data_IF_181918822122
#
_entry.id   IF_181918822122
#
_cell.length_a   1.000
_cell.length_b   1.000
_cell.length_c   1.000
_cell.angle_alpha   90.00
_cell.angle_beta   90.00
_cell.angle_gamma   90.00
#
_symmetry.space_group_name_H-M   'P 1'
#
loop_
_entity.id
_entity.type
_entity.pdbx_description
1 polymer ?
#
# COMPACT_ATOMS: atom_id res chain seq x y z
N UNK A 1 54.69 -5.96 -4.79
CA UNK A 1 53.37 -5.67 -2.98
C UNK A 1 52.40 -5.90 -3.87
N UNK A 2 51.82 -6.94 -4.37
CA UNK A 2 50.59 -6.49 -4.15
C UNK A 2 49.20 -6.20 -3.85
N UNK A 3 48.64 -4.81 -4.10
CA UNK A 3 47.83 -4.95 -3.26
C UNK A 3 45.89 -5.11 -4.18
N UNK A 4 45.28 -5.96 -3.62
CA UNK A 4 44.22 -6.23 -4.34
C UNK A 4 42.60 -5.37 -3.74
N UNK A 5 42.50 -4.34 -4.32
CA UNK A 5 41.10 -4.09 -3.94
C UNK A 5 40.08 -4.67 -4.42
N UNK A 6 39.63 -5.13 -3.02
CA UNK A 6 37.74 -6.17 -3.30
C UNK A 6 36.72 -4.55 -3.82
N UNK A 7 36.53 -5.18 -4.66
CA UNK A 7 35.49 -4.54 -5.23
C UNK A 7 34.21 -5.83 -5.12
N UNK A 8 33.74 -5.75 -3.82
CA UNK A 8 32.23 -6.71 -3.43
C UNK A 8 30.98 -5.62 -3.84
N UNK A 9 30.23 -6.00 -4.54
CA UNK A 9 28.56 -5.51 -4.14
C UNK A 9 28.01 -4.07 -4.58
N UNK A 10 28.14 -4.06 -6.08
CA UNK A 10 27.15 -3.25 -6.67
C UNK A 10 26.20 -4.21 -7.55
N UNK A 11 24.62 -4.00 -7.17
CA UNK A 11 23.28 -4.50 -7.53
C UNK A 11 23.37 -4.41 -9.09
N UNK A 12 23.23 -6.11 -9.69
CA UNK A 12 22.96 -6.15 -11.01
C UNK A 12 22.59 -5.13 -11.62
N UNK A 13 21.21 -4.55 -11.36
CA UNK A 13 20.40 -3.12 -11.59
C UNK A 13 20.95 -2.26 -11.67
N UNK A 14 22.25 -1.77 -11.24
CA UNK A 14 22.80 -0.43 -11.22
C UNK A 14 23.38 -0.43 -12.42
N UNK A 15 24.32 -1.61 -12.97
CA UNK A 15 25.44 -1.96 -13.86
C UNK A 15 24.45 -1.77 -15.39
N UNK A 16 23.60 -2.14 -15.33
CA UNK A 16 22.26 -2.36 -17.17
C UNK A 16 21.72 -0.95 -16.69
N UNK A 17 21.96 0.03 -15.16
CA UNK A 17 21.28 1.49 -15.69
C UNK A 17 22.72 2.39 -16.17
N UNK A 18 23.93 2.11 -15.74
CA UNK A 18 24.71 2.54 -15.95
C UNK A 18 25.72 3.12 -17.59
N UNK A 19 25.73 1.32 -18.42
CA UNK A 19 25.98 1.11 -19.92
C UNK A 19 24.67 1.77 -20.42
N UNK A 20 23.85 1.56 -20.53
CA UNK A 20 22.91 2.26 -21.52
C UNK A 20 22.87 3.80 -21.30
N UNK A 21 23.30 4.50 -20.33
CA UNK A 21 23.30 6.09 -20.04
C UNK A 21 24.26 6.47 -20.96
N UNK A 22 25.10 6.00 -20.97
CA UNK A 22 26.37 6.48 -22.02
C UNK A 22 26.10 6.43 -23.44
N UNK A 23 25.38 6.32 -24.30
CA UNK A 23 24.87 5.84 -25.83
C UNK A 23 23.99 6.72 -26.77
N UNK A 24 23.47 7.28 -25.99
CA UNK A 24 22.41 8.52 -26.40
C UNK A 24 22.08 9.97 -25.79
N UNK A 25 22.12 10.44 -26.89
CA UNK A 25 22.05 12.33 -26.37
C UNK A 25 20.81 12.04 -25.97
N UNK A 26 20.44 12.87 -25.18
CA UNK A 26 19.49 13.20 -24.43
C UNK A 26 18.15 13.69 -25.19
N UNK A 27 17.63 12.69 -25.65
CA UNK A 27 16.38 13.20 -26.48
C UNK A 27 15.30 13.71 -25.35
N UNK A 28 15.01 15.20 -26.23
CA UNK A 28 13.77 15.91 -25.57
C UNK A 28 12.74 14.95 -25.20
N UNK A 29 12.17 14.73 -23.83
CA UNK A 29 10.44 14.03 -23.63
C UNK A 29 9.42 14.02 -24.76
N UNK A 30 9.98 12.72 -25.54
CA UNK A 30 9.18 13.06 -26.55
C UNK A 30 7.83 12.57 -26.25
N UNK A 31 6.42 12.56 -27.50
CA UNK A 31 5.01 12.69 -27.09
C UNK A 31 5.11 11.34 -26.13
N UNK A 32 5.98 10.13 -26.94
CA UNK A 32 6.10 8.82 -26.24
C UNK A 32 6.27 8.81 -24.95
N UNK A 33 6.78 9.61 -23.94
CA UNK A 33 6.54 9.57 -22.73
C UNK A 33 5.61 9.51 -22.24
N UNK A 34 4.54 10.23 -22.76
CA UNK A 34 2.94 10.11 -22.21
C UNK A 34 2.43 8.76 -22.22
N UNK A 35 3.15 7.97 -22.98
CA UNK A 35 2.69 6.34 -23.40
C UNK A 35 3.45 5.04 -22.14
N UNK A 36 3.99 5.61 -21.73
CA UNK A 36 5.29 4.96 -20.58
C UNK A 36 4.14 4.03 -19.70
N UNK A 37 4.30 2.79 -19.40
CA UNK A 37 2.97 2.24 -18.69
C UNK A 37 3.42 2.99 -17.38
N UNK A 38 4.80 2.56 -16.47
CA UNK A 38 5.04 3.72 -15.43
C UNK A 38 4.47 5.33 -15.26
N UNK A 39 4.71 5.96 -16.46
CA UNK A 39 4.45 7.24 -16.38
C UNK A 39 2.98 7.38 -15.97
N UNK A 40 2.11 6.47 -16.80
CA UNK A 40 0.46 6.31 -16.74
C UNK A 40 0.26 5.65 -15.44
N UNK A 41 0.81 4.94 -14.69
CA UNK A 41 0.75 4.08 -13.46
C UNK A 41 0.89 5.06 -12.43
N UNK A 42 1.95 5.70 -12.26
CA UNK A 42 2.00 6.85 -11.67
C UNK A 42 0.95 8.38 -11.69
N UNK A 43 0.32 8.88 -12.62
CA UNK A 43 -0.82 9.72 -12.91
C UNK A 43 -1.94 9.27 -12.54
N UNK A 44 -2.44 7.24 -13.08
CA UNK A 44 -3.45 7.05 -12.47
C UNK A 44 -3.30 6.95 -10.92
N UNK A 45 -2.72 6.49 -10.15
CA UNK A 45 -2.73 6.35 -8.60
C UNK A 45 -2.84 7.67 -8.19
N UNK A 46 -2.30 8.86 -8.67
CA UNK A 46 -2.26 10.07 -7.86
C UNK A 46 -3.87 10.95 -8.27
N UNK A 47 -4.44 10.28 -9.18
CA UNK A 47 -5.74 10.52 -9.33
C UNK A 47 -6.42 9.94 -8.12
N UNK A 48 -6.31 8.72 -8.73
CA UNK A 48 -7.06 7.63 -7.57
C UNK A 48 -6.78 8.16 -5.99
N UNK A 49 -5.84 8.52 -5.66
CA UNK A 49 -5.37 8.65 -4.13
C UNK A 49 -6.02 9.96 -3.70
N UNK A 50 -6.38 10.91 -4.80
CA UNK A 50 -7.07 12.28 -4.37
C UNK A 50 -8.73 11.83 -4.36
N UNK A 51 -9.33 10.84 -5.01
CA UNK A 51 -10.92 10.44 -5.31
C UNK A 51 -11.00 10.03 -4.20
N UNK A 52 -9.87 9.10 -3.50
CA UNK A 52 -10.13 8.41 -2.28
C UNK A 52 -10.55 9.11 -1.27
N UNK A 53 -9.34 10.12 -1.14
CA UNK A 53 -9.67 11.12 -0.43
C UNK A 53 -10.86 12.00 -0.15
N UNK A 54 -11.52 12.24 -1.00
CA UNK A 54 -12.51 13.20 -1.10
C UNK A 54 -13.33 12.05 -0.96
N UNK A 55 -13.58 10.99 -1.33
CA UNK A 55 -14.86 9.90 -0.82
C UNK A 55 -14.88 9.66 0.69
N UNK A 56 -13.46 9.76 1.54
CA UNK A 56 -13.40 9.54 2.85
C UNK A 56 -13.35 10.32 3.85
N UNK A 57 -13.88 11.64 3.09
CA UNK A 57 -13.83 12.87 4.06
C UNK A 57 -14.79 13.28 4.62
N UNK A 58 -16.39 12.84 4.66
CA UNK A 58 -17.71 12.62 5.26
C UNK A 58 -17.28 11.50 6.36
N UNK A 59 -16.69 10.57 6.48
CA UNK A 59 -16.29 9.31 7.26
C UNK A 59 -15.20 9.99 8.59
N UNK A 60 -14.44 11.27 7.72
CA UNK A 60 -13.41 11.23 8.98
C UNK A 60 -11.78 10.84 8.42
N UNK A 61 -12.05 9.99 7.84
CA UNK A 61 -10.85 9.00 7.34
C UNK A 61 -9.50 9.87 5.96
N UNK A 62 -8.30 9.87 7.03
CA UNK A 62 -7.65 9.75 5.27
C UNK A 62 -7.34 8.57 4.90
N UNK A 63 -6.56 8.55 3.44
CA UNK A 63 -6.53 7.36 2.94
C UNK A 63 -5.72 5.83 3.59
N UNK A 64 -4.82 6.68 4.37
CA UNK A 64 -4.07 5.56 5.31
C UNK A 64 -4.40 5.19 6.52
N UNK A 65 -5.14 5.68 7.07
CA UNK A 65 -5.73 5.43 8.41
C UNK A 65 -6.85 4.78 7.64
N UNK A 66 -7.60 4.77 6.54
CA UNK A 66 -9.10 4.12 5.89
C UNK A 66 -7.82 2.60 5.53
N UNK A 67 -6.85 2.68 5.21
CA UNK A 67 -6.05 1.47 4.61
C UNK A 67 -5.79 0.63 6.14
N UNK A 68 -5.14 1.19 7.21
CA UNK A 68 -4.68 0.61 7.92
C UNK A 68 -5.88 -0.19 9.15
N UNK A 69 -6.84 0.48 9.02
CA UNK A 69 -8.59 -0.06 10.01
C UNK A 69 -8.86 -0.81 8.88
N UNK A 70 -9.07 -0.77 7.81
CA UNK A 70 -9.81 -2.04 7.19
C UNK A 70 -8.98 -3.48 7.36
N UNK A 71 -7.59 -3.18 6.90
CA UNK A 71 -6.27 -4.35 6.94
C UNK A 71 -6.50 -4.99 8.12
N UNK A 72 -6.65 -4.52 9.87
CA UNK A 72 -6.75 -4.74 10.86
C UNK A 72 -7.96 -5.52 11.23
N UNK A 73 -9.10 -4.78 10.75
CA UNK A 73 -10.32 -5.79 10.64
C UNK A 73 -10.23 -6.82 10.11
N UNK A 74 -9.80 -6.97 9.06
CA UNK A 74 -9.42 -8.03 7.97
C UNK A 74 -8.70 -9.20 8.64
N UNK A 75 -7.43 -8.51 9.31
CA UNK A 75 -6.53 -9.51 9.53
C UNK A 75 -7.03 -9.90 11.43
N UNK A 76 -8.05 -9.48 11.81
CA UNK A 76 -8.11 -9.61 13.28
C UNK A 76 -10.02 -11.13 13.03
N UNK A 77 -10.43 -10.25 12.19
CA UNK A 77 -11.33 -11.56 11.57
C UNK A 77 -11.03 -13.39 10.98
N UNK A 78 -9.62 -12.98 10.23
CA UNK A 78 -9.18 -13.95 10.02
C UNK A 78 -8.09 -14.90 10.82
N UNK A 79 -7.36 -14.30 11.76
CA UNK A 79 -5.70 -14.49 11.85
C UNK A 79 -6.34 -14.31 13.65
N UNK A 80 -7.07 -13.51 13.85
CA UNK A 80 -6.87 -12.50 15.66
C UNK A 80 -6.14 -11.42 15.42
N UNK A 81 -6.23 -10.84 16.56
CA UNK A 81 -6.16 -9.38 16.83
C UNK A 81 -4.27 -9.42 16.19
N UNK A 82 -4.62 -8.49 14.95
CA UNK A 82 -2.85 -8.51 14.40
C UNK A 82 -1.54 -7.46 15.49
N UNK A 83 -0.44 -7.82 15.36
CA UNK A 83 0.33 -6.76 15.73
C UNK A 83 0.74 -5.70 14.77
N UNK A 84 1.36 -4.46 15.00
CA UNK A 84 1.91 -3.30 14.24
C UNK A 84 2.02 -3.84 13.35
N UNK A 85 3.21 -4.79 13.45
CA UNK A 85 4.33 -5.32 12.84
C UNK A 85 3.76 -5.95 11.40
N UNK A 86 2.55 -7.18 11.83
CA UNK A 86 1.64 -7.72 10.79
C UNK A 86 0.97 -6.85 10.28
N UNK A 87 0.26 -6.05 10.46
CA UNK A 87 -0.21 -4.68 9.89
C UNK A 87 0.63 -4.25 8.82
N UNK A 88 1.34 -3.89 9.74
CA UNK A 88 2.48 -3.14 8.69
C UNK A 88 2.96 -3.71 7.18
N UNK A 89 3.14 -5.35 7.32
CA UNK A 89 3.61 -5.57 6.35
C UNK A 89 2.53 -6.24 5.53
N UNK A 90 1.25 -6.46 5.69
CA UNK A 90 -0.38 -6.72 5.16
C UNK A 90 -0.49 -5.43 4.47
N UNK A 91 -0.13 -4.30 5.08
CA UNK A 91 -0.53 -2.70 4.29
C UNK A 91 0.26 -2.59 3.37
N UNK A 92 1.79 -3.13 3.72
CA UNK A 92 2.77 -2.89 2.82
C UNK A 92 3.31 -0.77 2.93
N UNK A 93 2.83 -0.82 4.33
CA UNK A 93 3.06 0.48 4.60
C UNK A 93 4.44 0.30 5.82
N UNK A 94 5.45 1.24 5.99
CA UNK A 94 6.64 1.33 6.75
C UNK A 94 6.27 1.22 8.36
N UNK A 95 7.15 0.86 9.05
CA UNK A 95 6.81 1.23 10.60
C UNK A 95 6.34 2.47 11.61
N UNK A 96 7.40 3.38 10.75
CA UNK A 96 7.13 4.34 11.73
C UNK A 96 5.73 5.08 11.17
N UNK A 97 5.25 5.20 9.95
CA UNK A 97 4.11 5.46 9.22
C UNK A 97 2.72 4.84 10.16
N UNK A 98 2.92 3.36 10.04
CA UNK A 98 2.04 2.78 10.79
C UNK A 98 1.99 3.12 12.09
N UNK A 99 3.01 3.00 12.65
CA UNK A 99 2.99 3.67 14.40
C UNK A 99 2.18 4.90 14.57
N UNK A 100 2.57 5.78 13.48
CA UNK A 100 1.77 7.41 14.03
C UNK A 100 0.61 7.64 13.47
N UNK A 101 -0.05 6.39 12.20
CA UNK A 101 -1.86 6.46 12.05
C UNK A 101 -2.25 5.39 13.13
N UNK A 102 -2.12 4.66 13.75
CA UNK A 102 -2.35 3.52 14.73
C UNK A 102 -2.60 4.95 15.90
N UNK A 103 -1.32 5.46 16.15
CA UNK A 103 -1.77 6.49 17.21
C UNK A 103 -2.68 7.66 17.22
N UNK A 104 -3.44 7.83 15.75
CA UNK A 104 -4.53 8.56 15.11
C UNK A 104 -5.74 8.03 15.80
N UNK A 105 -5.81 6.49 14.68
CA UNK A 105 -6.74 5.74 15.04
C UNK A 105 -7.19 4.98 16.38
N UNK A 106 -6.48 5.25 17.16
CA UNK A 106 -6.49 5.05 19.02
C UNK A 106 -6.97 6.29 19.68
N UNK A 107 -7.08 7.35 19.04
CA UNK A 107 -7.34 8.77 19.55
C UNK A 107 -8.53 8.99 19.57
N UNK A 108 -9.06 8.45 18.07
CA UNK A 108 -10.23 8.32 17.60
C UNK A 108 -11.52 7.63 18.02
N UNK A 109 -10.68 6.63 18.61
CA UNK A 109 -11.44 5.81 19.44
C UNK A 109 -11.79 4.31 18.64
N UNK A 110 -11.00 4.81 17.19
CA UNK A 110 -11.52 3.36 16.35
C UNK A 110 -10.50 2.00 16.28
N UNK A 111 -9.23 2.41 16.88
CA UNK A 111 -8.70 0.89 17.48
C UNK A 111 -8.48 0.68 18.74
N UNK A 112 -7.80 -0.42 19.78
CA UNK A 112 -7.14 -0.43 20.68
C UNK A 112 -6.57 -1.41 21.27
N UNK A 113 -5.18 -0.85 21.72
CA UNK A 113 -4.26 -1.51 21.79
C UNK A 113 -4.32 -2.47 23.35
N UNK A 114 -3.74 -3.90 23.27
CA UNK A 114 -3.79 -4.82 24.70
C UNK A 114 -2.37 -5.40 24.12
N UNK A 115 -1.58 -5.73 25.60
CA UNK A 115 -0.92 -6.53 25.40
C UNK A 115 -0.99 -7.69 25.08
N UNK A 116 -0.16 -8.68 24.52
CA UNK A 116 0.07 -9.87 24.00
C UNK A 116 -0.14 -10.88 25.33
N UNK A 117 -0.78 -11.51 25.31
CA UNK A 117 -1.01 -12.63 26.22
C UNK A 117 0.18 -13.62 26.58
N UNK A 118 1.35 -14.07 25.39
CA UNK A 118 2.33 -14.69 25.20
C UNK A 118 3.65 -13.73 25.55
N UNK A 119 3.34 -12.77 25.19
CA UNK A 119 4.76 -11.24 25.56
C UNK A 119 3.64 -10.35 25.61
N UNK A 120 4.49 -9.43 26.88
CA UNK A 120 4.03 -8.14 26.79
C UNK A 120 4.24 -6.84 26.29
N UNK A 121 5.49 -7.48 25.89
CA UNK A 121 6.52 -6.40 24.72
C UNK A 121 5.42 -5.81 23.42
N UNK A 122 5.02 -7.13 23.03
CA UNK A 122 3.89 -6.95 21.70
C UNK A 122 2.65 -6.37 21.68
N UNK A 123 1.99 -5.40 21.50
CA UNK A 123 1.10 -4.87 21.54
C UNK A 123 0.01 -5.24 20.01
N UNK A 124 -1.47 -5.97 20.38
CA UNK A 124 -1.69 -6.40 20.22
C UNK A 124 -3.39 -5.06 19.46
N UNK A 125 -3.88 -5.36 18.52
CA UNK A 125 -4.74 -4.53 17.75
C UNK A 125 -6.18 -5.07 17.76
N UNK A 126 -6.90 -4.09 18.14
CA UNK A 126 -8.66 -4.84 18.18
C UNK A 126 -9.36 -3.43 17.41
N UNK A 127 -10.27 -3.61 16.51
CA UNK A 127 -11.22 -2.80 16.18
C UNK A 127 -12.39 -2.79 16.46
N UNK A 128 -12.46 -1.51 17.39
CA UNK A 128 -13.69 -1.32 18.18
C UNK A 128 -14.88 -1.29 17.21
N UNK A 129 -16.21 -1.41 18.07
CA UNK A 129 -17.89 -1.08 17.45
C UNK A 129 -18.13 0.01 16.09
N UNK A 130 -17.14 1.10 17.21
CA UNK A 130 -16.96 2.24 16.05
C UNK A 130 -15.96 2.18 14.92
N UNK A 131 -14.78 1.47 15.26
CA UNK A 131 -13.80 1.14 14.39
C UNK A 131 -14.61 0.35 12.59
N UNK A 132 -15.02 -0.30 13.34
CA UNK A 132 -15.72 -1.50 12.29
C UNK A 132 -16.84 -0.90 11.72
N UNK A 133 -17.46 -0.34 11.92
CA UNK A 133 -18.60 1.06 11.44
C UNK A 133 -18.12 2.00 10.37
N UNK A 134 -16.82 2.53 11.00
CA UNK A 134 -16.34 3.59 10.11
C UNK A 134 -15.15 2.81 9.00
N UNK A 135 -14.72 1.75 9.32
CA UNK A 135 -14.39 0.91 8.22
C UNK A 135 -15.57 0.23 7.20
N UNK A 136 -16.57 0.01 7.75
CA UNK A 136 -18.28 -0.55 6.72
C UNK A 136 -18.18 0.23 5.59
N UNK A 137 -18.52 1.46 6.35
CA UNK A 137 -18.63 2.61 5.15
C UNK A 137 -17.41 3.04 4.80
N UNK A 138 -16.41 3.03 5.20
CA UNK A 138 -15.20 3.43 3.99
C UNK A 138 -14.83 2.77 3.25
N UNK A 139 -15.27 1.33 2.92
CA UNK A 139 -15.22 -0.06 1.97
C UNK A 139 -16.10 0.51 1.11
N UNK A 140 -17.70 0.78 1.20
CA UNK A 140 -18.88 1.06 0.57
C UNK A 140 -18.47 2.14 -0.22
N UNK A 141 -17.69 3.46 0.24
CA UNK A 141 -17.25 4.72 -0.60
C UNK A 141 -16.36 4.52 -1.25
N UNK A 142 -15.31 3.02 -0.93
CA UNK A 142 -13.87 3.32 -1.88
C UNK A 142 -14.71 2.32 -3.04
N UNK A 143 -15.56 1.43 -2.54
CA UNK A 143 -16.29 1.04 -3.74
C UNK A 143 -16.84 1.19 -5.06
N UNK A 144 -17.59 2.19 -4.85
CA UNK A 144 -18.41 3.40 -5.40
C UNK A 144 -17.37 3.95 -6.45
N UNK A 145 -16.70 4.30 -5.71
CA UNK A 145 -15.67 5.20 -6.49
C UNK A 145 -14.97 4.48 -6.94
N UNK A 146 -14.52 2.77 -6.66
CA UNK A 146 -13.70 1.99 -7.75
C UNK A 146 -14.65 1.56 -9.12
N UNK A 147 -15.60 1.63 -8.99
CA UNK A 147 -16.75 1.15 -10.23
C UNK A 147 -16.50 2.36 -11.21
N UNK A 148 -16.26 3.48 -10.43
CA UNK A 148 -16.43 5.20 -11.40
C UNK A 148 -15.16 5.04 -11.98
N UNK A 149 -14.10 5.28 -11.26
CA UNK A 149 -12.77 5.42 -11.65
C UNK A 149 -12.10 4.02 -12.81
N UNK A 150 -12.47 2.84 -11.91
CA UNK A 150 -11.76 2.01 -12.73
C UNK A 150 -12.70 1.11 -14.30
N UNK A 151 -14.36 1.93 -14.25
CA UNK A 151 -15.13 1.19 -14.97
C UNK A 151 -15.06 1.34 -17.00
N UNK A 152 -14.39 2.87 -16.68
CA UNK A 152 -13.66 2.72 -18.38
C UNK A 152 -12.48 1.89 -18.32
N UNK A 153 -12.06 1.07 -17.88
CA UNK A 153 -10.59 -0.12 -18.08
C UNK A 153 -11.28 -1.24 -18.62
N UNK A 154 -12.33 -1.47 -18.65
CA UNK A 154 -13.12 -2.84 -19.21
C UNK A 154 -13.65 -3.97 -18.26
N UNK A 155 -13.11 -5.18 -18.59
CA UNK A 155 -13.47 -6.02 -17.84
C UNK A 155 -12.82 -6.11 -15.89
N UNK A 156 -13.44 -5.81 -15.13
CA UNK A 156 -13.13 -5.89 -14.06
C UNK A 156 -11.37 -7.19 -14.06
N UNK A 157 -12.05 -8.36 -14.33
CA UNK A 157 -11.69 -9.64 -13.45
C UNK A 157 -10.06 -9.54 -14.35
N UNK A 158 -10.27 -9.15 -15.43
CA UNK A 158 -8.90 -8.81 -16.05
C UNK A 158 -7.95 -8.20 -15.48
N UNK A 159 -8.36 -6.77 -15.47
CA UNK A 159 -8.27 -5.54 -14.37
C UNK A 159 -7.37 -6.08 -12.90
N UNK A 160 -8.15 -6.75 -12.53
CA UNK A 160 -8.06 -7.01 -10.72
C UNK A 160 -6.80 -8.37 -11.13
N UNK A 161 -6.57 -9.19 -12.09
CA UNK A 161 -5.59 -9.87 -11.96
C UNK A 161 -4.43 -9.02 -12.23
N UNK A 162 -4.38 -8.45 -13.58
CA UNK A 162 -3.15 -7.46 -14.00
C UNK A 162 -2.45 -6.49 -12.60
N UNK A 163 -3.39 -5.83 -12.05
CA UNK A 163 -3.18 -5.35 -10.84
C UNK A 163 -2.83 -5.92 -9.37
N UNK A 164 -3.00 -7.35 -9.45
CA UNK A 164 -2.75 -8.21 -8.46
C UNK A 164 -0.95 -8.82 -8.70
N UNK A 165 -0.80 -8.97 -10.56
CA UNK A 165 0.51 -9.31 -10.58
C UNK A 165 1.39 -8.26 -10.64
N UNK A 166 1.00 -7.08 -11.18
CA UNK A 166 2.09 -5.98 -10.84
C UNK A 166 2.09 -5.19 -9.32
N UNK A 167 1.48 -5.59 -8.05
CA UNK A 167 1.74 -5.93 -7.03
C UNK A 167 2.01 -6.55 -6.13
N UNK A 168 2.79 -7.78 -7.04
CA UNK A 168 3.07 -8.73 -6.23
C UNK A 168 2.57 -9.39 -4.78
N UNK A 169 1.25 -9.72 -5.67
CA UNK A 169 0.30 -10.63 -4.46
C UNK A 169 -0.31 -11.52 -4.99
N UNK A 170 -0.87 -12.62 -4.02
CA UNK A 170 -1.36 -13.57 -4.21
C UNK A 170 -3.63 -13.02 -4.60
N UNK A 171 -3.94 -14.12 -4.65
CA UNK A 171 -5.14 -13.86 -4.03
C UNK A 171 -6.13 -13.04 -3.22
N UNK A 172 -5.37 -13.90 -1.82
CA UNK A 172 -5.34 -13.64 -0.47
C UNK A 172 -5.23 -12.14 -0.26
N UNK A 173 -4.02 -11.56 -0.93
CA UNK A 173 -3.40 -10.54 -0.67
C UNK A 173 -2.16 -10.33 -0.06
N UNK A 174 -1.48 -11.95 -0.35
CA UNK A 174 -0.20 -12.18 1.12
C UNK A 174 0.53 -11.73 -0.63
N UNK A 175 1.89 -11.21 -0.18
CA UNK A 175 3.15 -11.09 -0.90
C UNK A 175 3.80 -12.05 -1.70
N UNK A 176 3.74 -11.90 -2.56
CA UNK A 176 4.28 -13.23 -3.61
C UNK A 176 6.07 -12.75 -3.15
N UNK A 177 6.56 -13.82 -2.98
CA UNK A 177 8.24 -13.62 -2.41
C UNK A 177 9.17 -13.56 -3.67
#
# INVERSE_FOLDING_TARGET
>A
MRCRLRLEGRSYAHRLYAERALLTPAAHPDRSAWEKPGFLLWHATLRWQRMVGVALKPIGLTHVQFVLLASAWFLEDRTGPPSQRELAEHAGTDAMMTSQVLRSLETDGLVERHPDPADARIKRLTVTAEGRAAAARALDAVDALDKVFFGPAGDRDDLVGLLRTLAGRDADGVPLD
#
